data_IF_674218526434
#
_entry.id   IF_674218526434
#
_cell.length_a   1.000
_cell.length_b   1.000
_cell.length_c   1.000
_cell.angle_alpha   90.00
_cell.angle_beta   90.00
_cell.angle_gamma   90.00
#
_symmetry.space_group_name_H-M   'P 1'
#
loop_
_entity.id
_entity.type
_entity.pdbx_description
1 polymer ?
#
# COMPACT_ATOMS: atom_id res chain seq x y z
N UNK A 1 -5.46 12.56 21.32
CA UNK A 1 -3.87 12.10 21.22
C UNK A 1 -3.66 11.48 19.86
N UNK A 2 -2.43 12.38 19.32
CA UNK A 2 -2.00 12.35 17.94
C UNK A 2 -2.48 11.06 17.06
N UNK A 3 -3.39 11.57 16.17
CA UNK A 3 -3.69 10.60 14.59
C UNK A 3 -2.14 10.73 13.91
N UNK A 4 -1.59 8.84 14.48
CA UNK A 4 -0.83 8.90 13.38
C UNK A 4 -1.17 8.50 12.34
N UNK A 5 -0.92 9.24 10.90
CA UNK A 5 -1.28 8.44 9.90
C UNK A 5 -0.02 7.65 9.59
N UNK A 6 -0.67 6.62 8.91
CA UNK A 6 0.41 5.49 8.67
C UNK A 6 1.58 5.65 7.07
N UNK A 7 1.06 7.13 6.58
CA UNK A 7 1.65 7.38 5.14
C UNK A 7 2.80 8.06 5.76
N UNK A 8 3.79 8.02 5.45
CA UNK A 8 5.52 8.82 5.69
C UNK A 8 5.64 9.56 4.41
N UNK A 9 5.38 10.45 4.05
CA UNK A 9 6.40 11.14 2.71
C UNK A 9 7.95 11.26 3.92
N UNK A 10 8.56 10.50 3.68
CA UNK A 10 10.07 10.09 4.29
C UNK A 10 10.81 11.02 3.25
N UNK A 11 11.60 12.26 3.17
CA UNK A 11 12.68 12.58 2.43
C UNK A 11 14.11 11.60 2.95
N UNK A 12 13.94 10.71 2.48
CA UNK A 12 15.44 9.50 2.81
C UNK A 12 16.26 9.81 2.24
N UNK A 13 16.67 10.95 2.68
CA UNK A 13 18.25 12.15 1.80
C UNK A 13 17.76 13.24 1.05
N UNK A 14 18.78 14.16 1.00
CA UNK A 14 18.43 15.59 -0.40
C UNK A 14 18.21 14.90 -1.76
N UNK A 15 18.20 14.46 -1.96
CA UNK A 15 17.69 13.34 -3.72
C UNK A 15 16.31 12.54 -3.93
N UNK A 16 15.66 12.13 -2.54
CA UNK A 16 15.32 10.92 -2.95
C UNK A 16 13.74 11.20 -2.11
N UNK A 17 12.74 10.44 -2.89
CA UNK A 17 11.43 11.00 -2.04
C UNK A 17 10.57 9.89 -2.03
N UNK A 18 10.52 9.14 -0.75
CA UNK A 18 9.56 7.79 -0.62
C UNK A 18 8.22 8.30 -0.05
N UNK A 19 7.30 7.45 -1.19
CA UNK A 19 5.94 7.31 -1.30
C UNK A 19 5.34 6.27 -0.89
N UNK A 20 4.74 5.69 0.31
CA UNK A 20 4.12 4.65 0.78
C UNK A 20 2.30 4.65 0.14
N UNK A 21 1.49 3.38 -0.48
CA UNK A 21 1.11 3.31 -1.33
C UNK A 21 0.16 2.44 -0.57
N UNK A 22 -0.43 2.53 0.93
CA UNK A 22 -0.41 1.70 1.37
C UNK A 22 -2.28 1.71 1.59
N UNK A 23 -3.14 0.68 2.12
CA UNK A 23 -4.58 0.78 2.25
C UNK A 23 -5.07 0.62 0.27
N UNK A 24 -6.74 1.67 0.68
CA UNK A 24 -7.43 1.33 -0.41
C UNK A 24 -6.97 2.99 -1.04
N UNK A 25 -7.37 2.82 -2.33
CA UNK A 25 -7.16 3.66 -3.09
C UNK A 25 -8.08 4.69 -3.47
N UNK A 26 -8.79 5.92 -3.04
CA UNK A 26 -9.93 6.23 -2.57
C UNK A 26 -10.16 7.74 -3.76
N UNK A 27 -11.42 7.23 -4.24
CA UNK A 27 -12.32 8.53 -5.57
C UNK A 27 -12.53 9.76 -4.66
N UNK A 28 -11.72 10.77 -4.12
CA UNK A 28 -12.12 12.03 -4.07
C UNK A 28 -10.43 12.77 -3.06
N UNK A 29 -10.75 13.99 -2.81
CA UNK A 29 -9.85 14.73 -1.43
C UNK A 29 -9.86 13.86 -0.40
N UNK A 30 -9.13 14.81 0.85
CA UNK A 30 -8.99 14.03 2.07
C UNK A 30 -10.39 13.57 2.85
N UNK A 31 -11.15 14.39 2.37
CA UNK A 31 -12.87 13.90 3.17
C UNK A 31 -13.29 12.39 2.41
N UNK A 32 -12.75 11.67 1.64
CA UNK A 32 -13.12 10.41 1.39
C UNK A 32 -12.55 9.66 1.37
N UNK A 33 -11.56 9.59 2.24
CA UNK A 33 -10.77 8.79 2.97
C UNK A 33 -11.43 7.84 4.12
N UNK A 34 -11.76 6.82 4.32
CA UNK A 34 -12.55 5.83 5.24
C UNK A 34 -11.54 5.52 6.06
N UNK A 35 -10.23 5.23 5.99
CA UNK A 35 -8.94 4.91 6.90
C UNK A 35 -8.03 5.79 6.81
N UNK A 36 -7.04 6.42 7.54
CA UNK A 36 -6.08 7.62 7.82
C UNK A 36 -5.15 6.50 6.88
N UNK A 37 -5.06 6.12 6.69
CA UNK A 37 -4.01 4.94 5.54
C UNK A 37 -4.58 5.00 4.24
N UNK A 38 -5.73 5.65 3.41
CA UNK A 38 -6.57 5.25 2.33
C UNK A 38 -5.71 6.65 1.26
N UNK A 39 -5.52 6.12 0.52
CA UNK A 39 -4.73 6.98 -0.63
C UNK A 39 -5.32 7.95 -1.95
N UNK A 40 -5.10 9.11 -1.56
CA UNK A 40 -6.32 10.21 -2.31
C UNK A 40 -5.12 10.53 -3.70
N UNK A 41 -5.38 11.11 -5.22
CA UNK A 41 -4.65 11.73 -5.75
C UNK A 41 -4.39 12.82 -5.20
N UNK A 42 -4.83 13.93 -4.46
CA UNK A 42 -4.41 14.96 -3.67
C UNK A 42 -2.75 14.71 -3.03
N UNK A 43 -2.52 13.83 -2.25
CA UNK A 43 -1.65 12.89 -1.91
C UNK A 43 -0.33 13.01 -2.84
N UNK A 44 -0.55 12.74 -4.32
CA UNK A 44 0.30 12.90 -4.87
C UNK A 44 0.55 13.81 -5.26
N UNK A 45 -0.19 14.82 -6.02
CA UNK A 45 -0.39 16.15 -6.37
C UNK A 45 0.14 17.04 -5.28
N UNK A 46 0.41 17.08 -4.14
CA UNK A 46 1.33 17.64 -3.42
C UNK A 46 2.73 17.55 -3.38
N UNK A 47 3.04 16.25 -3.27
CA UNK A 47 3.96 15.67 -2.97
C UNK A 47 4.38 15.43 -4.47
N UNK A 48 4.46 15.60 -5.07
CA UNK A 48 4.86 15.74 -6.49
C UNK A 48 5.25 16.76 -7.21
N UNK A 49 4.41 17.70 -6.96
CA UNK A 49 4.58 19.04 -7.54
C UNK A 49 5.48 19.73 -6.33
N UNK A 50 6.10 19.46 -5.74
CA UNK A 50 7.31 19.90 -4.91
C UNK A 50 8.43 19.24 -4.67
N UNK A 51 8.83 18.13 -5.60
CA UNK A 51 9.85 17.70 -5.94
C UNK A 51 11.23 18.57 -5.70
N UNK A 52 11.37 19.41 -5.50
CA UNK A 52 12.57 20.03 -5.40
C UNK A 52 13.46 20.00 -6.29
N UNK A 53 14.67 19.22 -5.57
CA UNK A 53 16.34 18.83 -6.27
C UNK A 53 15.63 17.29 -6.16
N UNK A 54 14.73 16.23 -5.48
CA UNK A 54 14.66 14.69 -6.26
C UNK A 54 14.58 14.31 -7.21
N UNK A 55 15.66 13.26 -7.25
CA UNK A 55 16.32 12.66 -8.32
C UNK A 55 15.79 11.23 -8.64
N UNK A 56 15.27 10.58 -7.68
CA UNK A 56 14.35 9.33 -7.37
C UNK A 56 13.22 9.36 -6.80
N UNK A 57 12.13 8.66 -7.21
CA UNK A 57 10.67 8.39 -6.49
C UNK A 57 11.37 6.98 -5.79
N UNK A 58 10.69 6.61 -4.48
CA UNK A 58 10.31 5.03 -3.86
C UNK A 58 8.99 4.97 -4.11
N UNK A 59 8.63 4.25 -4.70
CA UNK A 59 7.26 3.94 -4.67
C UNK A 59 6.80 2.43 -3.34
N UNK A 60 6.26 2.28 -2.58
CA UNK A 60 6.34 1.28 -1.86
C UNK A 60 4.97 1.21 -1.55
N UNK A 61 4.68 -0.77 -1.82
CA UNK A 61 3.08 -0.53 -2.31
C UNK A 61 2.59 -1.51 -1.73
N UNK A 62 1.43 -1.35 -0.78
CA UNK A 62 0.90 -2.71 0.37
C UNK A 62 -0.81 -2.03 0.11
N UNK A 63 -1.09 -2.45 -1.02
CA UNK A 63 -2.47 -1.54 -1.23
C UNK A 63 -3.54 -3.23 -2.40
N UNK A 64 -5.08 -3.15 -1.53
CA UNK A 64 -5.56 -3.91 -2.41
C UNK A 64 -6.32 -3.07 -3.72
N UNK A 65 -5.56 -2.00 -3.78
CA UNK A 65 -6.68 -1.57 -4.62
C UNK A 65 -7.26 -0.43 -4.93
N UNK A 66 -8.48 -0.24 -5.58
CA UNK A 66 -9.52 0.81 -5.53
C UNK A 66 -10.07 1.52 -6.57
N UNK A 67 -9.90 3.18 -6.39
CA UNK A 67 -10.32 3.49 -7.75
C UNK A 67 -9.36 3.54 -9.21
N UNK A 68 -9.64 3.15 -10.18
CA UNK A 68 -9.15 3.09 -11.42
C UNK A 68 -8.81 4.44 -11.44
N UNK A 69 -9.65 4.88 -11.91
CA UNK A 69 -9.48 6.90 -12.28
C UNK A 69 -8.42 7.83 -11.26
N UNK A 70 -8.70 7.35 -10.26
CA UNK A 70 -7.64 7.90 -9.39
C UNK A 70 -6.33 7.01 -9.81
N UNK A 71 -5.85 5.88 -9.65
CA UNK A 71 -4.92 5.48 -10.21
C UNK A 71 -4.27 6.07 -11.50
N UNK A 72 -5.00 5.92 -12.45
CA UNK A 72 -4.47 6.62 -13.76
C UNK A 72 -3.75 7.59 -13.40
N UNK A 73 -4.65 8.24 -12.69
CA UNK A 73 -4.09 9.98 -12.80
C UNK A 73 -2.77 9.85 -11.68
N UNK A 74 -2.60 8.98 -10.89
CA UNK A 74 -1.23 9.27 -10.08
C UNK A 74 -0.21 8.54 -11.43
N UNK A 75 -0.56 7.65 -12.16
CA UNK A 75 0.38 7.48 -13.28
C UNK A 75 0.52 8.39 -14.36
N UNK A 76 -0.27 9.03 -14.66
CA UNK A 76 0.08 10.14 -15.57
C UNK A 76 0.89 11.37 -15.02
N UNK A 77 0.94 10.88 -13.18
CA UNK A 77 1.60 11.90 -12.82
C UNK A 77 3.10 11.71 -12.43
N UNK A 78 3.10 10.11 -12.41
CA UNK A 78 4.58 9.68 -12.02
C UNK A 78 5.31 9.79 -13.54
N UNK A 79 4.23 9.61 -14.40
CA UNK A 79 4.96 9.43 -16.02
C UNK A 79 5.42 11.19 -16.29
N UNK A 80 5.09 11.93 -15.86
CA UNK A 80 5.60 13.80 -15.84
C UNK A 80 6.64 13.80 -15.00
N UNK A 81 6.77 13.17 -13.76
CA UNK A 81 8.31 13.01 -12.95
C UNK A 81 8.76 12.48 -14.07
N UNK A 82 9.25 11.33 -13.94
CA UNK A 82 9.55 10.35 -15.35
C UNK A 82 10.39 11.71 -16.10
N UNK A 83 9.37 11.76 -16.92
CA UNK A 83 10.11 12.65 -18.06
C UNK A 83 10.74 13.90 -17.81
N UNK A 84 10.98 14.12 -16.72
CA UNK A 84 11.91 15.19 -15.87
C UNK A 84 13.25 14.72 -15.37
N UNK A 85 13.63 13.23 -15.47
CA UNK A 85 14.37 12.39 -15.44
C UNK A 85 14.78 11.98 -14.29
N UNK A 86 13.43 11.92 -13.69
CA UNK A 86 13.30 11.18 -12.13
C UNK A 86 13.48 9.91 -12.45
N UNK A 87 14.27 9.65 -11.59
CA UNK A 87 13.87 7.75 -12.03
C UNK A 87 12.81 7.43 -10.80
N UNK A 88 12.19 6.50 -11.09
CA UNK A 88 10.91 5.84 -10.35
C UNK A 88 11.37 4.61 -10.18
N UNK A 89 11.37 3.95 -9.22
CA UNK A 89 11.23 2.69 -8.32
C UNK A 89 10.14 2.02 -7.70
N UNK A 90 9.69 0.79 -7.69
CA UNK A 90 8.48 0.52 -6.76
C UNK A 90 8.71 -0.88 -6.28
N UNK A 91 8.53 -0.91 -4.93
CA UNK A 91 8.61 -2.06 -4.02
C UNK A 91 7.33 -2.38 -3.64
N UNK A 92 7.05 -3.84 -4.01
CA UNK A 92 5.64 -4.43 -3.89
C UNK A 92 6.05 -5.38 -2.24
N UNK A 93 5.46 -4.24 -1.32
CA UNK A 93 6.02 -4.44 0.43
C UNK A 93 5.66 -5.48 0.77
N UNK A 94 4.14 -6.01 0.43
CA UNK A 94 3.26 -6.95 0.70
C UNK A 94 2.21 -7.12 0.03
N UNK A 95 1.24 -6.35 -0.68
CA UNK A 95 0.13 -6.62 -1.58
C UNK A 95 0.06 -5.64 -2.86
N UNK A 96 0.10 -6.33 -3.93
CA UNK A 96 -0.66 -5.21 -4.99
C UNK A 96 -1.46 -5.97 -5.88
N UNK A 97 -2.81 -5.52 -5.26
CA UNK A 97 -3.77 -5.98 -5.78
C UNK A 97 -4.65 -5.52 -6.71
N UNK A 98 -5.56 -5.68 -7.80
CA UNK A 98 -6.30 -5.08 -8.54
C UNK A 98 -5.58 -3.53 -9.12
N UNK A 99 -5.90 -2.37 -9.18
CA UNK A 99 -5.75 -1.33 -9.77
C UNK A 99 -3.93 -0.60 -9.34
N UNK A 100 -3.90 -1.08 -7.38
CA UNK A 100 -2.37 -0.68 -7.26
C UNK A 100 -1.26 -1.55 -8.22
N UNK A 101 -1.89 -3.46 -8.92
CA UNK A 101 -0.94 -3.43 -9.75
C UNK A 101 -0.49 -2.67 -11.06
N UNK A 102 -1.25 -1.74 -11.12
CA UNK A 102 -0.82 -0.75 -12.57
C UNK A 102 0.65 -0.14 -12.16
N UNK A 103 0.83 0.57 -10.51
CA UNK A 103 1.83 1.17 -10.16
C UNK A 103 3.47 0.75 -10.25
N UNK A 104 3.46 -0.50 -9.91
CA UNK A 104 4.80 -1.27 -10.39
C UNK A 104 5.12 -1.00 -11.94
N UNK A 105 4.29 -0.92 -12.44
CA UNK A 105 4.13 -1.17 -14.33
C UNK A 105 4.70 0.10 -14.82
N UNK A 106 4.05 1.19 -13.98
CA UNK A 106 4.95 2.57 -14.61
C UNK A 106 6.03 2.90 -14.26
N UNK A 107 6.91 1.87 -13.64
CA UNK A 107 8.06 2.35 -12.63
C UNK A 107 9.48 2.14 -13.33
N UNK A 108 10.65 3.02 -13.75
CA UNK A 108 11.81 2.12 -13.64
C UNK A 108 12.45 1.03 -13.61
N UNK A 109 12.37 0.59 -12.08
CA UNK A 109 13.03 -0.49 -11.45
C UNK A 109 11.74 -1.27 -10.91
N UNK A 110 11.66 -2.35 -10.71
CA UNK A 110 10.50 -3.07 -10.13
C UNK A 110 11.10 -3.95 -9.37
N UNK A 111 10.82 -3.83 -7.87
CA UNK A 111 11.55 -4.83 -6.59
C UNK A 111 10.27 -5.80 -5.60
N UNK A 112 10.57 -7.04 -5.64
CA UNK A 112 9.49 -7.69 -5.14
C UNK A 112 10.34 -7.96 -3.52
N UNK A 113 9.93 -8.87 -2.41
CA UNK A 113 10.41 -9.36 -1.76
C UNK A 113 9.76 -10.60 -2.06
N UNK A 114 10.49 -12.11 -0.98
CA UNK A 114 9.75 -13.29 -1.90
C UNK A 114 8.46 -13.36 -0.83
N UNK A 115 7.66 -12.50 -0.04
CA UNK A 115 6.79 -12.65 0.71
C UNK A 115 5.69 -11.79 -0.05
N UNK A 116 5.32 -11.33 -1.67
CA UNK A 116 4.94 -10.21 -2.22
C UNK A 116 4.26 -10.76 -2.78
N UNK A 117 3.01 -10.33 -2.87
CA UNK A 117 1.74 -10.48 -3.75
C UNK A 117 1.41 -9.85 -5.19
N UNK A 118 1.30 -10.00 -5.54
CA UNK A 118 0.66 -9.10 -7.43
C UNK A 118 -1.04 -10.22 -7.98
N UNK A 119 -1.52 -9.13 -7.64
CA UNK A 119 -3.13 -9.70 -8.16
C UNK A 119 -3.69 -8.88 -9.74
N UNK A 120 -3.79 -9.50 -10.80
CA UNK A 120 -4.12 -8.65 -11.60
C UNK A 120 -5.50 -9.55 -12.08
N UNK A 121 -6.77 -8.66 -12.26
CA UNK A 121 -7.94 -9.24 -13.01
C UNK A 121 -8.61 -8.59 -13.82
N UNK A 122 -9.56 -8.71 -14.44
CA UNK A 122 -10.12 -8.34 -15.58
C UNK A 122 -10.82 -6.92 -14.83
N UNK A 123 -11.51 -6.05 -15.55
CA UNK A 123 -11.86 -4.71 -15.53
C UNK A 123 -13.37 -5.00 -14.90
N UNK A 124 -13.91 -4.39 -13.58
CA UNK A 124 -15.03 -4.84 -13.40
C UNK A 124 -15.48 -3.07 -12.86
N UNK A 125 -16.79 -3.57 -12.63
CA UNK A 125 -18.24 -2.29 -12.41
C UNK A 125 -19.11 -2.67 -12.01
N UNK A 126 -20.17 -1.94 -11.72
CA UNK A 126 -21.65 -2.40 -11.25
C UNK A 126 -22.06 -1.84 -12.22
N UNK A 127 -23.10 -1.93 -13.06
CA UNK A 127 -24.28 -1.79 -13.94
C UNK A 127 -25.58 -2.14 -13.67
N UNK A 128 -26.54 -0.79 -13.89
CA UNK A 128 -28.00 -1.23 -13.60
C UNK A 128 -28.46 -0.41 -14.98
N UNK A 129 -29.35 -0.88 -15.54
CA UNK A 129 -29.67 -0.36 -16.92
C UNK A 129 -30.63 -1.56 -17.95
N UNK A 130 -30.87 -1.32 -19.33
CA UNK A 130 -31.31 -2.05 -19.81
C UNK A 130 -30.70 -2.54 -20.63
N UNK A 131 -30.42 -4.10 -21.58
CA UNK A 131 -29.55 -4.54 -22.75
C UNK A 131 -28.68 -3.74 -23.16
N UNK A 132 -29.05 -2.70 -23.56
CA UNK A 132 -28.14 -1.65 -24.49
C UNK A 132 -27.19 -0.93 -23.49
N UNK A 133 -27.52 -0.60 -22.27
CA UNK A 133 -26.67 -0.35 -21.06
C UNK A 133 -25.75 -1.38 -21.00
N UNK A 134 -26.01 -2.45 -20.87
CA UNK A 134 -25.44 -3.50 -20.27
C UNK A 134 -24.13 -3.63 -21.54
N UNK A 135 -24.47 -3.77 -22.83
CA UNK A 135 -23.87 -4.21 -23.83
C UNK A 135 -22.65 -3.14 -23.67
N UNK A 136 -23.25 -1.45 -23.97
CA UNK A 136 -22.15 -0.74 -23.67
C UNK A 136 -21.25 -1.11 -22.95
N UNK A 137 -21.64 -0.90 -21.52
CA UNK A 137 -20.48 -1.35 -20.62
C UNK A 137 -19.44 -2.26 -20.66
N UNK A 138 -20.37 -3.45 -21.49
CA UNK A 138 -19.38 -4.35 -21.87
C UNK A 138 -18.22 -4.17 -22.66
N UNK A 139 -18.21 -3.36 -23.77
CA UNK A 139 -17.45 -2.46 -24.63
C UNK A 139 -16.55 -1.35 -24.36
N UNK A 140 -17.07 -0.73 -23.31
CA UNK A 140 -15.67 -0.09 -22.18
C UNK A 140 -14.97 -1.11 -21.65
N UNK A 141 -15.23 -1.61 -20.84
CA UNK A 141 -14.70 -3.00 -20.45
C UNK A 141 -13.57 -3.37 -20.86
N UNK A 142 -13.92 -3.73 -22.26
CA UNK A 142 -12.74 -4.64 -23.27
C UNK A 142 -12.24 -3.68 -23.55
N UNK A 143 -12.59 -2.24 -23.83
CA UNK A 143 -11.64 -1.13 -24.66
C UNK A 143 -10.57 -1.27 -23.47
N UNK A 144 -10.78 -0.63 -22.27
CA UNK A 144 -9.81 -0.62 -20.88
C UNK A 144 -9.37 -1.53 -20.90
N UNK A 145 -9.59 -2.85 -20.62
CA UNK A 145 -8.45 -3.91 -20.81
C UNK A 145 -7.31 -3.56 -22.15
N UNK A 146 -7.76 -3.40 -23.33
CA UNK A 146 -6.73 -3.38 -24.42
C UNK A 146 -6.68 -2.51 -24.84
N UNK A 147 -6.90 -0.89 -24.39
CA UNK A 147 -6.20 0.05 -24.22
C UNK A 147 -5.21 1.00 -23.52
N UNK A 148 -5.72 0.04 -22.19
CA UNK A 148 -5.43 0.51 -20.83
C UNK A 148 -4.07 -0.41 -20.32
N UNK A 149 -4.82 -1.31 -19.75
CA UNK A 149 -4.23 -2.56 -18.95
C UNK A 149 -3.47 -3.30 -19.62
N UNK A 150 -3.61 -4.12 -20.74
CA UNK A 150 -2.61 -4.68 -21.98
C UNK A 150 -1.58 -4.07 -22.40
N UNK A 151 -1.46 -2.69 -22.62
CA UNK A 151 -0.54 -1.94 -22.93
C UNK A 151 0.54 -2.04 -21.40
N UNK A 152 -0.20 -1.68 -20.65
CA UNK A 152 0.76 -1.14 -19.13
C UNK A 152 1.32 -2.68 -18.72
N UNK A 153 1.02 -4.12 -18.51
CA UNK A 153 1.50 -5.34 -18.36
C UNK A 153 2.62 -5.72 -18.73
N UNK A 154 2.12 -5.62 -20.60
CA UNK A 154 3.11 -5.65 -21.61
C UNK A 154 4.32 -5.32 -21.38
N UNK A 155 4.18 -3.81 -21.18
CA UNK A 155 5.41 -2.61 -21.11
C UNK A 155 6.86 -3.43 -20.14
N UNK A 156 6.47 -4.07 -19.62
CA UNK A 156 7.15 -4.89 -18.19
C UNK A 156 7.02 -6.11 -18.45
N UNK A 157 6.47 -6.94 -19.47
CA UNK A 157 6.41 -8.42 -19.61
C UNK A 157 7.90 -8.64 -20.08
N UNK A 158 8.16 -10.00 -19.62
CA UNK A 158 9.47 -10.60 -20.01
C UNK A 158 9.54 -11.54 -21.68
N UNK A 159 10.37 -11.30 -22.28
CA UNK A 159 10.40 -11.83 -23.77
C UNK A 159 9.32 -13.16 -23.45
N UNK A 160 9.02 -13.33 -24.62
CA UNK A 160 7.91 -14.53 -25.12
C UNK A 160 6.79 -14.53 -24.26
N UNK A 161 6.71 -14.03 -23.37
CA UNK A 161 5.16 -13.22 -22.71
C UNK A 161 3.96 -12.92 -24.05
N UNK A 162 3.10 -13.25 -24.20
CA UNK A 162 1.53 -12.98 -24.44
C UNK A 162 0.90 -11.90 -24.37
N UNK A 163 0.55 -11.33 -25.61
CA UNK A 163 -1.22 -10.27 -25.02
C UNK A 163 -1.82 -11.55 -24.68
N UNK A 164 -2.11 -12.64 -25.04
CA UNK A 164 -3.03 -13.72 -24.73
C UNK A 164 -3.41 -14.38 -23.38
N UNK A 165 -1.43 -14.50 -23.18
CA UNK A 165 -1.71 -14.93 -22.24
C UNK A 165 -1.43 -13.80 -20.56
N UNK A 166 -1.36 -12.49 -20.91
CA UNK A 166 -1.64 -11.49 -20.17
C UNK A 166 -3.99 -11.72 -20.03
N UNK A 167 -4.19 -11.82 -20.88
CA UNK A 167 -5.34 -11.89 -20.98
C UNK A 167 -6.25 -12.71 -20.86
N UNK A 168 -5.85 -14.18 -20.34
CA UNK A 168 -5.98 -15.52 -19.67
C UNK A 168 -5.72 -15.09 -17.77
N UNK A 169 -4.83 -14.71 -18.07
CA UNK A 169 -4.49 -13.98 -16.44
C UNK A 169 -5.29 -13.22 -15.75
N UNK A 170 -5.63 -12.27 -16.73
CA UNK A 170 -6.51 -11.36 -16.47
C UNK A 170 -8.15 -11.71 -15.68
N UNK A 171 -8.58 -12.82 -17.33
CA UNK A 171 -9.68 -13.26 -16.85
C UNK A 171 -9.68 -14.30 -15.73
N UNK A 172 -8.57 -14.55 -15.25
CA UNK A 172 -8.45 -16.00 -14.02
C UNK A 172 -8.45 -15.46 -13.13
N UNK A 173 -8.36 -14.20 -12.63
CA UNK A 173 -8.26 -13.14 -11.60
C UNK A 173 -6.76 -14.02 -10.68
N UNK A 174 -5.46 -13.85 -11.64
CA UNK A 174 -4.19 -14.92 -11.50
C UNK A 174 -3.82 -13.58 -10.25
N UNK A 175 -3.57 -14.54 -9.06
CA UNK A 175 -2.56 -14.06 -7.73
C UNK A 175 -1.02 -14.88 -7.98
N UNK A 176 0.28 -14.17 -8.14
CA UNK A 176 1.07 -14.76 -8.24
C UNK A 176 2.11 -14.23 -6.97
N UNK A 177 2.62 -15.19 -6.52
CA UNK A 177 4.15 -14.63 -5.81
C UNK A 177 5.25 -14.52 -6.15
N UNK A 178 6.16 -13.86 -5.91
CA UNK A 178 7.70 -12.89 -6.27
C UNK A 178 8.23 -13.98 -7.29
N UNK A 179 8.06 -15.40 -7.06
CA UNK A 179 8.87 -16.03 -8.22
C UNK A 179 8.21 -16.14 -9.46
N UNK A 180 6.60 -16.36 -9.45
CA UNK A 180 5.88 -16.61 -10.49
C UNK A 180 5.30 -14.94 -11.08
N UNK A 181 5.92 -13.92 -10.39
CA UNK A 181 6.08 -12.35 -10.88
C UNK A 181 7.17 -12.15 -11.96
N UNK A 182 7.96 -12.57 -10.93
CA UNK A 182 9.53 -12.84 -11.69
C UNK A 182 9.59 -13.27 -13.02
N UNK A 183 8.81 -14.79 -13.26
CA UNK A 183 8.92 -15.34 -14.74
C UNK A 183 7.83 -14.56 -15.49
N UNK A 184 6.99 -13.68 -15.02
CA UNK A 184 6.35 -12.87 -16.20
C UNK A 184 6.69 -11.59 -16.39
N UNK A 185 7.20 -10.78 -15.78
CA UNK A 185 7.55 -9.75 -15.22
C UNK A 185 9.16 -9.09 -15.44
N UNK A 186 9.72 -7.93 -15.72
CA UNK A 186 10.92 -7.71 -15.06
C UNK A 186 10.80 -7.03 -13.63
N UNK A 187 11.17 -8.05 -12.60
CA UNK A 187 10.91 -7.95 -11.16
C UNK A 187 12.39 -8.64 -10.55
N UNK A 188 12.93 -7.89 -9.89
CA UNK A 188 14.13 -8.40 -9.07
C UNK A 188 13.60 -8.28 -7.42
N UNK A 189 13.78 -9.59 -7.23
CA UNK A 189 13.27 -9.98 -6.37
C UNK A 189 14.71 -10.07 -5.07
N UNK A 190 14.10 -9.00 -4.04
CA UNK A 190 15.14 -9.26 -2.94
C UNK A 190 15.03 -9.94 -1.80
N UNK A 191 16.43 -10.56 -1.16
CA UNK A 191 16.48 -11.51 -0.28
C UNK A 191 15.98 -11.19 1.25
N UNK A 192 15.88 -10.08 1.52
CA UNK A 192 15.17 -9.56 2.80
C UNK A 192 14.06 -9.80 2.81
N UNK A 193 13.13 -10.63 4.01
CA UNK A 193 11.91 -10.99 4.60
C UNK A 193 11.30 -9.65 4.88
N UNK A 194 10.18 -8.89 4.17
CA UNK A 194 9.48 -7.99 4.81
C UNK A 194 7.77 -8.76 5.18
N UNK A 195 7.48 -8.07 6.31
CA UNK A 195 6.22 -8.67 7.45
C UNK A 195 5.39 -8.02 6.72
N UNK A 196 4.01 -9.14 6.15
CA UNK A 196 2.52 -8.48 5.06
C UNK A 196 1.87 -8.12 5.81
N UNK A 197 1.78 -7.79 7.27
CA UNK A 197 1.00 -8.16 8.35
C UNK A 197 -0.11 -6.48 7.88
N UNK A 198 0.66 -5.58 7.31
CA UNK A 198 0.18 -4.07 7.62
C UNK A 198 -1.07 -3.44 6.29
N UNK A 199 -1.07 -4.37 5.41
CA UNK A 199 -1.78 -4.14 4.29
C UNK A 199 -3.62 -3.94 4.42
N UNK A 200 -4.06 -4.46 5.25
CA UNK A 200 -5.65 -4.51 5.10
C UNK A 200 -6.13 -4.12 6.35
N UNK A 201 -6.74 -3.10 6.56
CA UNK A 201 -7.54 -3.01 7.48
C UNK A 201 -8.73 -3.15 7.64
N UNK A 202 -9.42 -3.27 6.73
CA UNK A 202 -11.11 -3.88 6.81
C UNK A 202 -10.76 -5.20 5.74
N UNK A 203 -10.89 -6.08 6.16
CA UNK A 203 -10.99 -7.69 5.49
C UNK A 203 -11.79 -7.57 5.07
N UNK A 204 -13.24 -7.23 4.92
CA UNK A 204 -14.51 -7.38 4.17
C UNK A 204 -13.66 -7.44 3.00
N UNK A 205 -12.98 -5.92 2.38
CA UNK A 205 -12.19 -5.96 0.44
C UNK A 205 -12.16 -7.16 0.03
N UNK A 206 -11.36 -8.10 0.75
CA UNK A 206 -11.03 -9.33 0.72
C UNK A 206 -12.13 -10.14 -0.34
N UNK A 207 -13.38 -9.93 0.32
CA UNK A 207 -14.52 -10.59 -0.32
C UNK A 207 -15.07 -10.31 -1.13
N UNK A 208 -14.58 -8.48 -2.03
CA UNK A 208 -15.06 -8.77 -3.36
C UNK A 208 -13.83 -9.80 -4.58
N UNK A 209 -12.99 -10.55 -4.18
CA UNK A 209 -12.52 -11.36 -5.48
C UNK A 209 -12.84 -12.51 -5.09
N UNK A 210 -12.75 -13.15 -5.99
CA UNK A 210 -13.69 -14.55 -6.16
C UNK A 210 -12.27 -15.87 -6.41
N UNK A 211 -11.15 -15.70 -6.36
CA UNK A 211 -10.31 -16.88 -6.42
C UNK A 211 -9.08 -16.74 -5.75
N UNK A 212 -9.23 -16.21 -4.56
CA UNK A 212 -7.98 -15.13 -3.37
C UNK A 212 -7.73 -17.14 -3.62
N UNK A 213 -6.57 -16.96 -3.44
CA UNK A 213 -5.76 -18.50 -2.94
C UNK A 213 -5.71 -18.94 -1.34
N UNK A 214 -5.97 -19.89 -1.18
CA UNK A 214 -6.74 -19.98 0.40
C UNK A 214 -5.40 -19.71 1.58
N UNK A 215 -4.05 -19.80 1.20
CA UNK A 215 -2.96 -20.39 1.61
C UNK A 215 -2.86 -18.30 2.06
N UNK A 216 -2.99 -17.43 1.16
CA UNK A 216 -3.06 -16.16 1.17
C UNK A 216 -3.83 -15.92 1.86
N UNK A 217 -5.95 -16.42 1.82
CA UNK A 217 -6.77 -15.65 2.47
C UNK A 217 -6.64 -15.57 3.95
N UNK A 218 -5.67 -16.94 4.52
CA UNK A 218 -5.13 -17.48 5.67
C UNK A 218 -3.65 -16.51 6.40
N UNK A 219 -3.01 -16.17 5.79
CA UNK A 219 -2.33 -14.97 5.90
C UNK A 219 -3.04 -13.79 6.22
N UNK A 220 -3.73 -13.18 5.09
CA UNK A 220 -3.78 -12.00 5.03
C UNK A 220 -5.23 -11.63 6.97
N UNK A 221 -6.04 -13.00 6.60
CA UNK A 221 -6.50 -12.78 7.98
C UNK A 221 -5.82 -13.28 8.90
N UNK A 222 -4.70 -13.53 9.29
CA UNK A 222 -4.08 -13.88 10.75
C UNK A 222 -3.05 -12.81 11.46
N UNK A 223 -2.79 -11.55 10.53
CA UNK A 223 -2.12 -10.56 10.69
C UNK A 223 -2.11 -10.29 12.25
N UNK A 224 -3.43 -10.44 12.66
CA UNK A 224 -4.14 -9.26 14.03
C UNK A 224 -3.46 -10.33 15.15
N UNK A 225 -3.19 -11.41 15.58
CA UNK A 225 -2.58 -12.11 16.47
C UNK A 225 -1.28 -11.73 16.88
N UNK A 226 -0.37 -11.29 15.92
CA UNK A 226 1.30 -10.88 16.45
C UNK A 226 1.02 -9.69 16.97
N UNK A 227 0.27 -8.68 16.29
CA UNK A 227 -0.49 -7.33 16.69
C UNK A 227 -0.92 -7.05 18.26
N UNK A 228 -1.77 -7.89 18.64
CA UNK A 228 -2.83 -7.65 20.32
C UNK A 228 -1.51 -8.21 20.84
N UNK A 229 -0.51 -9.20 20.92
CA UNK A 229 0.26 -9.34 21.74
C UNK A 229 1.53 -8.95 22.07
N UNK A 230 1.87 -8.10 20.95
CA UNK A 230 3.08 -6.38 20.98
C UNK A 230 2.00 -5.27 21.48
N UNK A 231 1.13 -5.36 21.38
CA UNK A 231 0.18 -3.70 21.85
C UNK A 231 0.07 -4.41 23.47
N UNK A 232 -0.11 -5.91 23.76
CA UNK A 232 -0.35 -5.82 25.57
C UNK A 232 0.71 -5.93 26.04
N UNK A 233 1.68 -6.35 25.97
CA UNK A 233 3.29 -5.98 25.95
C UNK A 233 3.78 -5.06 26.33
N UNK A 234 3.45 -4.49 25.43
CA UNK A 234 3.84 -2.91 25.22
C UNK A 234 3.10 -1.70 26.44
N UNK A 235 1.31 -2.20 26.43
CA UNK A 235 0.93 -1.39 27.24
C UNK A 235 1.08 -1.66 28.75
N UNK A 236 1.53 -3.24 28.98
CA UNK A 236 1.91 -3.96 30.27
C UNK A 236 3.27 -2.82 30.82
N UNK A 237 4.12 -3.27 29.59
CA UNK A 237 5.81 -1.86 30.02
C UNK A 237 5.30 -0.77 30.35
N UNK A 238 4.59 -0.18 29.55
CA UNK A 238 3.78 1.35 29.70
C UNK A 238 3.32 1.40 30.99
N UNK A 239 2.19 0.78 31.58
CA UNK A 239 1.61 0.41 32.80
C UNK A 239 2.53 0.62 33.98
N UNK A 240 3.36 -0.28 33.88
CA UNK A 240 4.85 -0.63 34.81
C UNK A 240 5.51 0.44 34.71
N UNK A 241 6.10 1.44 34.07
CA UNK A 241 6.54 2.59 34.34
C UNK A 241 5.99 3.78 34.37
N UNK A 242 4.56 3.70 34.75
CA UNK A 242 3.83 4.94 34.98
C UNK A 242 3.54 4.44 36.71
N UNK A 243 3.65 3.41 37.00
CA UNK A 243 3.31 3.23 38.70
C UNK A 243 4.79 2.99 38.82
N UNK A 244 5.55 3.12 38.69
CA UNK A 244 6.99 3.05 38.74
C UNK A 244 7.18 4.27 39.49
N UNK A 245 6.86 5.42 37.84
CA UNK A 245 7.20 6.66 38.23
C UNK A 245 6.50 7.25 39.21
N UNK A 246 4.96 7.04 39.73
CA UNK A 246 4.06 7.36 40.68
C UNK A 246 4.68 7.25 42.02
N UNK A 247 5.31 6.20 42.47
CA UNK A 247 6.16 5.62 43.36
C UNK A 247 7.09 6.28 43.48
N UNK A 248 8.32 6.96 42.98
CA UNK A 248 9.23 7.29 43.06
C UNK A 248 8.61 9.07 43.07
N UNK A 249 7.85 9.43 43.02
CA UNK A 249 7.23 10.74 43.13
C UNK A 249 6.72 11.03 44.69
N UNK A 250 6.01 10.27 44.86
CA UNK A 250 5.12 9.64 46.16
C UNK A 250 6.76 9.53 47.15
N UNK A 251 7.71 9.10 46.96
CA UNK A 251 8.61 8.46 48.07
C UNK A 251 9.65 10.16 48.26
N UNK A 252 10.01 10.89 46.50
CA UNK A 252 10.43 12.05 46.77
C UNK A 252 9.73 13.40 47.89
N UNK A 253 8.31 13.05 47.24
CA UNK A 253 7.25 13.76 48.71
C UNK A 253 7.69 13.54 49.43
N UNK A 254 7.31 12.33 50.23
CA UNK A 254 7.48 11.98 51.87
C UNK A 254 8.91 12.76 52.39
N UNK A 255 10.09 12.47 51.23
CA UNK A 255 11.23 13.13 52.03
C UNK A 255 11.29 14.44 52.15
N UNK A 256 10.47 14.75 51.03
CA UNK A 256 10.40 16.52 51.52
C UNK A 256 9.63 16.87 52.32
N UNK A 257 8.64 16.45 52.83
CA UNK A 257 8.05 16.49 54.09
C UNK A 257 8.70 16.26 55.25
N UNK A 258 9.06 15.57 55.31
CA UNK A 258 10.32 15.19 56.84
C UNK A 258 11.39 16.36 56.62
N UNK A 259 11.90 16.38 55.46
CA UNK A 259 12.97 17.64 55.62
C UNK A 259 11.96 19.31 56.13
N UNK A 260 11.13 19.70 55.59
CA UNK A 260 10.22 20.29 56.30
C UNK A 260 10.16 20.56 57.14
N UNK A 261 9.39 19.47 57.89
CA UNK A 261 8.95 18.69 59.47
C UNK A 261 10.71 19.33 60.72
N UNK A 262 11.97 18.86 59.77
CA UNK A 262 13.11 19.15 61.01
C UNK A 262 13.67 20.88 60.53
N UNK A 263 13.07 21.32 60.08
CA UNK A 263 13.47 22.77 59.49
C UNK A 263 12.54 23.46 60.56
N UNK A 264 11.29 23.10 61.16
CA UNK A 264 10.45 23.73 61.56
C UNK A 264 10.61 23.29 63.52
N UNK A 265 11.54 22.10 64.00
CA UNK A 265 11.97 22.41 64.70
C UNK A 265 12.91 23.37 65.51
#
# INVERSE_FOLDING_TARGET
MRNKKFYEFKNVGNESLDIMVYGEIVSGGQDSKWDSTDVCFQDFKDTLDNLGNTKTVNLYINSVGGSVITTQGIIAMLQRVKNKGVVVNSYIDGLGASCASFLPMISDNIYAYNSSILMIHKPMNIVMGNADDMQSQIDILNKFEDSVMLPLYMSKAKDGVTDEQIKDMLSKETWMDATEMSNIFDITILEDDKDLTACINDKSILDNYKNIPKSLKDILMKGSKVTEKVKDKAEEERLKQIQDNKNKENQELELLKAKLLLELE
#
